data_IF_119020686489
#
_entry.id   IF_119020686489
#
_cell.length_a   1.000
_cell.length_b   1.000
_cell.length_c   1.000
_cell.angle_alpha   90.00
_cell.angle_beta   90.00
_cell.angle_gamma   90.00
#
_symmetry.space_group_name_H-M   'P 1'
#
loop_
_entity.id
_entity.type
_entity.pdbx_description
1 polymer ?
#
# COMPACT_ATOMS: atom_id res chain seq x y z
N UNK A 1 50.02 29.16 14.65
CA UNK A 1 50.54 27.85 15.21
C UNK A 1 49.35 27.41 16.38
N UNK A 2 48.53 26.85 15.44
CA UNK A 2 46.97 26.98 16.68
C UNK A 2 47.06 25.35 15.85
N UNK A 3 46.87 24.45 16.38
CA UNK A 3 46.65 23.11 15.79
C UNK A 3 44.99 22.67 15.99
N UNK A 4 44.27 22.87 14.53
CA UNK A 4 42.74 22.06 14.51
C UNK A 4 42.61 20.39 14.71
N UNK A 5 42.24 19.69 15.44
CA UNK A 5 41.95 18.73 15.60
C UNK A 5 40.99 18.24 15.00
N UNK A 6 41.43 17.32 13.52
CA UNK A 6 40.25 16.74 13.25
C UNK A 6 39.80 15.43 13.95
N UNK A 7 38.87 15.21 14.10
CA UNK A 7 38.16 13.87 14.83
C UNK A 7 36.65 13.43 13.81
N UNK A 8 36.91 13.31 12.55
CA UNK A 8 35.84 12.55 12.05
C UNK A 8 35.44 11.50 12.49
N UNK A 9 34.72 10.73 13.63
CA UNK A 9 34.73 9.25 13.81
C UNK A 9 33.41 8.95 12.71
N UNK A 10 33.64 7.59 12.27
CA UNK A 10 33.21 7.15 10.73
C UNK A 10 31.36 6.28 11.38
N UNK A 11 30.79 6.82 11.62
CA UNK A 11 29.52 5.79 11.99
C UNK A 11 28.87 4.98 11.04
N UNK A 12 29.77 4.66 9.57
CA UNK A 12 29.20 3.32 9.12
C UNK A 12 30.19 2.16 9.49
N UNK A 13 30.66 2.09 10.73
CA UNK A 13 31.07 0.86 11.38
C UNK A 13 29.86 -0.30 12.03
N UNK A 14 29.07 0.57 12.11
CA UNK A 14 28.05 0.07 13.38
C UNK A 14 26.66 -0.93 12.73
N UNK A 15 26.51 -0.33 11.84
CA UNK A 15 25.38 -0.85 10.60
C UNK A 15 25.87 -2.31 9.75
N UNK A 16 26.76 -2.18 9.74
CA UNK A 16 27.32 -3.63 9.35
C UNK A 16 27.52 -4.51 10.03
N UNK A 17 27.57 -4.31 11.98
CA UNK A 17 27.58 -5.40 12.85
C UNK A 17 25.82 -6.17 12.99
N UNK A 18 25.19 -5.20 13.29
CA UNK A 18 23.79 -5.66 13.54
C UNK A 18 23.11 -6.26 12.62
N UNK A 19 23.58 -6.06 11.02
CA UNK A 19 22.76 -7.35 9.48
C UNK A 19 23.83 -8.71 10.10
N UNK A 20 24.77 -8.43 10.27
CA UNK A 20 25.49 -10.14 10.17
C UNK A 20 25.26 -10.46 11.60
N UNK A 21 24.78 -9.87 12.58
CA UNK A 21 24.34 -10.91 13.74
C UNK A 21 23.07 -11.55 13.69
N UNK A 22 21.60 -10.82 12.65
CA UNK A 22 20.75 -11.69 12.64
C UNK A 22 20.86 -12.60 11.73
N UNK A 23 22.26 -12.94 10.63
CA UNK A 23 22.15 -13.42 9.57
C UNK A 23 22.56 -15.01 10.64
N UNK A 24 23.43 -15.05 11.42
CA UNK A 24 24.40 -15.82 12.56
C UNK A 24 23.48 -16.93 13.34
N UNK A 25 21.95 -16.26 13.97
CA UNK A 25 21.50 -17.35 14.31
C UNK A 25 20.57 -17.81 13.61
N UNK A 26 20.79 -17.96 12.23
CA UNK A 26 20.01 -19.26 11.49
C UNK A 26 20.96 -20.38 10.65
N UNK A 27 21.98 -20.45 11.71
CA UNK A 27 22.87 -21.49 11.42
C UNK A 27 23.23 -22.63 12.39
N UNK A 28 23.18 -22.54 13.43
CA UNK A 28 23.25 -23.12 15.07
C UNK A 28 22.39 -23.81 15.43
N UNK A 29 21.43 -24.86 14.39
CA UNK A 29 20.63 -25.47 14.82
C UNK A 29 20.08 -26.76 14.02
N UNK A 30 21.42 -27.14 13.16
CA UNK A 30 21.15 -28.67 12.36
C UNK A 30 22.27 -29.10 13.13
N UNK A 31 22.46 -29.81 13.96
CA UNK A 31 23.29 -31.23 14.97
C UNK A 31 22.42 -32.17 14.84
N UNK A 32 22.14 -32.86 14.04
CA UNK A 32 21.51 -34.12 13.75
C UNK A 32 21.79 -35.23 14.79
N UNK A 33 21.11 -35.49 15.74
CA UNK A 33 21.01 -36.67 16.58
C UNK A 33 20.70 -38.06 15.70
N UNK A 34 21.59 -38.87 15.05
CA UNK A 34 20.82 -40.02 14.04
C UNK A 34 19.82 -40.75 14.84
N UNK A 35 19.77 -41.08 15.96
CA UNK A 35 18.96 -41.85 16.67
C UNK A 35 17.51 -41.76 17.94
N UNK A 36 16.91 -40.57 17.57
CA UNK A 36 15.88 -40.33 17.92
C UNK A 36 14.69 -40.71 17.04
N UNK A 37 14.55 -41.89 16.71
CA UNK A 37 13.41 -42.55 15.90
C UNK A 37 11.95 -42.48 17.63
N UNK A 38 11.87 -41.22 17.82
CA UNK A 38 10.34 -40.91 18.21
C UNK A 38 9.28 -41.26 17.60
N UNK A 39 8.53 -42.22 17.78
CA UNK A 39 6.93 -42.26 17.14
C UNK A 39 6.18 -40.86 17.84
N UNK A 40 6.15 -40.13 16.80
CA UNK A 40 5.53 -38.96 17.42
C UNK A 40 3.94 -39.44 16.90
N UNK A 41 3.38 -40.08 17.97
CA UNK A 41 1.42 -39.84 18.07
C UNK A 41 1.17 -38.59 17.44
N UNK A 42 0.75 -38.57 16.10
CA UNK A 42 0.15 -37.72 15.58
C UNK A 42 -1.21 -37.83 16.69
N UNK A 43 -1.78 -36.32 17.33
CA UNK A 43 -3.08 -36.05 17.66
C UNK A 43 -3.68 -36.27 17.05
N UNK A 44 -5.07 -36.18 16.87
CA UNK A 44 -5.75 -36.23 15.64
C UNK A 44 -6.09 -34.27 15.48
N UNK A 45 -5.35 -34.38 14.03
CA UNK A 45 -4.87 -33.16 14.07
C UNK A 45 -6.12 -31.97 13.90
N UNK A 46 -5.96 -30.69 15.13
CA UNK A 46 -7.41 -29.94 14.93
C UNK A 46 -6.39 -29.16 13.38
N UNK A 47 -7.64 -29.32 12.51
CA UNK A 47 -7.41 -28.58 11.35
C UNK A 47 -7.27 -27.25 11.29
N UNK A 48 -6.29 -26.52 11.50
CA UNK A 48 -6.21 -25.28 11.81
C UNK A 48 -7.21 -24.72 10.57
N UNK A 49 -8.00 -23.69 11.17
CA UNK A 49 -9.04 -22.74 10.61
C UNK A 49 -8.00 -22.17 9.75
N UNK A 50 -8.33 -22.09 8.04
CA UNK A 50 -7.76 -21.38 7.24
C UNK A 50 -7.60 -19.92 7.46
N UNK A 51 -6.69 -19.06 7.35
CA UNK A 51 -6.44 -18.00 7.10
C UNK A 51 -7.08 -17.00 6.65
N UNK A 52 -7.73 -15.62 6.63
CA UNK A 52 -8.53 -14.95 5.54
C UNK A 52 -7.60 -14.78 4.41
N UNK A 53 -6.28 -14.68 4.53
CA UNK A 53 -5.61 -14.70 3.26
C UNK A 53 -5.63 -16.09 2.22
N UNK A 54 -5.80 -16.52 2.92
CA UNK A 54 -5.54 -18.19 2.03
C UNK A 54 -7.09 -19.11 1.62
N UNK A 55 -8.45 -17.80 2.29
CA UNK A 55 -9.91 -17.63 1.43
C UNK A 55 -9.67 -17.17 0.53
N UNK A 56 -9.08 -15.79 0.83
CA UNK A 56 -8.98 -14.88 -0.55
C UNK A 56 -8.39 -15.55 -1.59
N UNK A 57 -7.00 -16.02 -1.68
CA UNK A 57 -6.59 -17.11 -2.33
C UNK A 57 -7.55 -18.15 -3.38
N UNK A 58 -7.94 -19.15 -2.26
CA UNK A 58 -8.75 -19.63 -2.82
C UNK A 58 -9.90 -19.32 -3.59
N UNK A 59 -10.37 -17.63 -3.33
CA UNK A 59 -11.58 -17.62 -4.19
C UNK A 59 -11.24 -17.17 -5.19
N UNK A 60 -9.57 -16.47 -5.17
CA UNK A 60 -9.12 -16.16 -6.53
C UNK A 60 -8.99 -17.05 -7.83
N UNK A 61 -8.19 -18.28 -6.98
CA UNK A 61 -7.92 -19.45 -7.88
C UNK A 61 -8.97 -20.00 -8.37
N UNK A 62 -10.10 -19.86 -7.62
CA UNK A 62 -11.42 -20.13 -8.00
C UNK A 62 -12.38 -19.01 -9.46
N UNK A 63 -11.62 -17.40 -9.25
CA UNK A 63 -12.21 -17.11 -10.69
C UNK A 63 -11.24 -17.14 -11.29
N UNK A 64 -10.01 -17.46 -11.43
CA UNK A 64 -8.80 -17.46 -12.49
C UNK A 64 -9.46 -18.84 -13.58
N UNK A 65 -10.03 -19.48 -12.64
CA UNK A 65 -10.47 -20.81 -13.69
C UNK A 65 -11.10 -20.06 -15.04
N UNK A 66 -11.48 -18.91 -14.78
CA UNK A 66 -11.85 -18.21 -15.85
C UNK A 66 -10.77 -17.30 -16.61
N UNK A 67 -10.72 -17.63 -17.78
CA UNK A 67 -9.32 -16.50 -18.57
C UNK A 67 -9.38 -15.46 -18.64
N UNK A 68 -10.80 -15.07 -18.49
CA UNK A 68 -11.19 -13.59 -19.16
C UNK A 68 -11.70 -12.57 -17.48
N UNK A 69 -10.99 -13.56 -15.93
CA UNK A 69 -11.80 -12.95 -15.07
C UNK A 69 -10.60 -11.70 -14.54
N UNK A 70 -11.38 -10.94 -13.85
CA UNK A 70 -11.17 -9.40 -13.30
C UNK A 70 -11.28 -9.83 -12.00
N UNK A 71 -10.37 -9.84 -11.29
CA UNK A 71 -10.71 -9.84 -9.76
C UNK A 71 -10.23 -8.36 -9.00
N UNK A 72 -10.76 -8.31 -8.16
CA UNK A 72 -10.28 -7.38 -6.94
C UNK A 72 -8.69 -7.18 -6.64
N UNK A 73 -7.83 -6.36 -6.72
CA UNK A 73 -7.07 -6.03 -6.25
C UNK A 73 -6.43 -5.49 -5.08
N UNK A 74 -6.88 -4.17 -4.59
CA UNK A 74 -7.04 -3.33 -3.35
C UNK A 74 -8.28 -3.26 -3.12
N UNK A 75 -8.68 -2.45 -2.02
CA UNK A 75 -9.72 -2.35 -1.80
C UNK A 75 -10.47 -1.37 -2.81
N UNK A 76 -11.92 -1.50 -2.61
CA UNK A 76 -12.78 -1.12 -3.92
C UNK A 76 -14.02 -0.26 -2.73
N UNK A 77 -14.41 1.04 -3.20
CA UNK A 77 -14.80 1.73 -2.33
C UNK A 77 -15.51 3.18 -2.85
N UNK A 78 -16.46 3.74 -2.40
CA UNK A 78 -16.90 5.04 -2.45
C UNK A 78 -17.21 5.98 -1.29
N UNK A 79 -16.72 6.98 -0.62
CA UNK A 79 -17.22 7.34 0.43
C UNK A 79 -17.72 8.69 -0.12
N UNK A 80 -19.35 8.27 -0.11
CA UNK A 80 -20.08 9.73 -0.61
C UNK A 80 -19.98 11.20 -0.32
N UNK A 81 -19.93 11.01 1.28
CA UNK A 81 -18.94 12.41 2.45
C UNK A 81 -18.23 12.19 2.82
N UNK A 82 -17.02 13.08 2.75
CA UNK A 82 -15.42 12.84 2.94
C UNK A 82 -15.33 14.33 3.45
N UNK A 83 -14.56 14.66 4.33
CA UNK A 83 -13.91 15.94 5.05
C UNK A 83 -12.88 16.13 5.21
N UNK A 84 -11.79 16.80 4.24
CA UNK A 84 -10.35 16.92 4.68
C UNK A 84 -10.38 18.36 5.17
N UNK A 85 -8.80 18.51 5.56
CA UNK A 85 -8.35 19.85 5.35
C UNK A 85 -7.27 19.75 4.89
N UNK A 86 -7.57 21.23 3.95
CA UNK A 86 -6.28 21.86 3.40
C UNK A 86 -6.49 21.25 2.09
N UNK A 87 -7.31 21.48 1.41
CA UNK A 87 -7.22 20.65 -0.15
C UNK A 87 -6.59 21.66 -1.03
N UNK A 88 -5.77 20.91 -1.92
CA UNK A 88 -5.12 21.33 -3.05
C UNK A 88 -5.86 21.87 -3.91
N UNK A 89 -6.64 23.16 -4.51
CA UNK A 89 -7.25 23.70 -5.57
C UNK A 89 -6.34 23.79 -6.65
N UNK A 90 -4.98 23.18 -7.17
CA UNK A 90 -4.02 23.10 -8.08
C UNK A 90 -4.86 22.04 -9.18
N UNK A 91 -5.67 20.93 -8.53
CA UNK A 91 -5.59 20.15 -9.10
C UNK A 91 -6.40 20.02 -10.11
N UNK A 92 -7.22 20.87 -10.14
CA UNK A 92 -7.88 21.53 -11.47
C UNK A 92 -8.37 22.95 -11.80
N UNK A 93 -8.31 23.53 -12.81
CA UNK A 93 -8.27 24.84 -13.42
C UNK A 93 -9.22 25.30 -12.85
N UNK A 94 -10.70 24.65 -12.76
CA UNK A 94 -11.49 25.41 -12.44
C UNK A 94 -11.70 25.83 -10.61
N UNK A 95 -10.85 25.72 -10.35
CA UNK A 95 -10.71 25.73 -8.28
C UNK A 95 -9.51 26.43 -7.76
N UNK A 96 -9.55 27.29 -6.73
CA UNK A 96 -9.30 28.39 -6.45
C UNK A 96 -8.96 28.15 -4.64
N UNK A 97 -8.07 28.65 -4.26
CA UNK A 97 -7.78 28.81 -2.82
C UNK A 97 -9.24 28.99 -2.10
N UNK A 98 -10.12 29.85 -2.94
CA UNK A 98 -11.42 30.32 -2.38
C UNK A 98 -12.53 29.83 -2.44
N UNK A 99 -12.70 29.05 -3.44
CA UNK A 99 -13.69 28.51 -3.69
C UNK A 99 -13.52 26.78 -3.76
N UNK A 100 -12.57 26.10 -3.47
CA UNK A 100 -12.12 24.48 -3.11
C UNK A 100 -13.14 24.14 -1.81
N UNK A 101 -14.16 23.41 -1.73
CA UNK A 101 -14.24 22.57 -0.76
C UNK A 101 -14.10 21.64 0.10
N UNK A 102 -14.06 21.39 1.43
CA UNK A 102 -13.32 20.57 2.11
C UNK A 102 -14.10 19.66 2.37
N UNK A 103 -15.43 19.46 1.79
CA UNK A 103 -16.43 18.30 1.64
C UNK A 103 -16.44 18.22 0.21
N UNK A 104 -15.88 16.56 0.61
CA UNK A 104 -15.98 16.06 -1.23
C UNK A 104 -16.05 14.13 -1.35
N UNK A 105 -16.62 13.87 -2.22
CA UNK A 105 -16.52 12.66 -2.54
C UNK A 105 -15.19 11.94 -2.71
N UNK A 106 -14.79 10.42 -2.34
CA UNK A 106 -13.72 10.12 -2.51
C UNK A 106 -14.18 8.34 -2.99
N UNK A 107 -13.68 7.87 -3.97
CA UNK A 107 -13.87 6.73 -4.32
C UNK A 107 -12.21 6.04 -5.35
N UNK A 108 -12.16 4.86 -4.65
CA UNK A 108 -11.16 4.28 -5.64
C UNK A 108 -11.70 2.78 -6.13
N UNK A 109 -11.23 2.54 -7.14
CA UNK A 109 -11.86 1.21 -7.99
C UNK A 109 -10.18 0.29 -8.39
N UNK A 110 -10.61 -0.42 -8.17
CA UNK A 110 -8.72 -1.17 -8.36
C UNK A 110 -8.73 -3.05 -8.64
N UNK A 111 -8.36 -3.21 -9.46
CA UNK A 111 -8.54 -4.54 -9.89
C UNK A 111 -7.28 -4.61 -10.71
N UNK A 112 -7.27 -6.61 -11.04
CA UNK A 112 -6.14 -7.16 -11.29
C UNK A 112 -6.37 -8.14 -12.20
N UNK A 113 -5.71 -8.50 -13.20
CA UNK A 113 -5.92 -8.67 -14.38
C UNK A 113 -4.72 -10.59 -14.57
N UNK A 114 -4.85 -11.65 -14.57
CA UNK A 114 -3.84 -12.71 -14.95
C UNK A 114 -3.05 -12.33 -16.16
N UNK A 115 -1.94 -11.75 -16.17
CA UNK A 115 -1.19 -11.77 -17.53
C UNK A 115 0.00 -13.71 -18.02
N UNK A 116 -0.62 -14.51 -16.77
CA UNK A 116 -0.16 -15.44 -16.52
C UNK A 116 -0.12 -16.50 -15.06
N UNK A 117 -0.59 -17.25 -15.23
CA UNK A 117 -0.55 -17.77 -13.84
C UNK A 117 -0.18 -19.17 -14.13
N UNK A 118 0.48 -20.02 -12.73
CA UNK A 118 0.72 -21.38 -12.97
C UNK A 118 -0.97 -22.33 -12.66
N UNK A 119 -0.54 -23.50 -13.16
CA UNK A 119 -1.91 -24.30 -12.96
C UNK A 119 -2.66 -24.26 -11.65
N UNK A 120 -3.41 -23.72 -11.63
CA UNK A 120 -4.04 -24.38 -10.28
C UNK A 120 -4.04 -23.48 -8.93
N UNK A 121 -2.65 -22.34 -9.43
CA UNK A 121 -2.02 -21.44 -8.42
C UNK A 121 -2.86 -19.62 -8.75
N UNK A 122 -2.98 -19.40 -7.70
CA UNK A 122 -2.99 -17.46 -7.89
C UNK A 122 -1.10 -16.94 -7.88
N UNK A 123 -0.60 -17.99 -8.03
CA UNK A 123 1.44 -17.37 -8.89
C UNK A 123 1.54 -17.25 -10.06
N UNK A 124 1.85 -16.03 -10.45
CA UNK A 124 1.77 -15.37 -11.58
C UNK A 124 2.55 -13.75 -11.95
N UNK A 125 2.24 -13.56 -12.81
CA UNK A 125 2.32 -12.41 -13.51
C UNK A 125 1.15 -11.70 -13.93
N UNK A 126 0.66 -10.59 -13.18
CA UNK A 126 -0.74 -9.62 -13.08
C UNK A 126 -0.29 -8.20 -13.63
N UNK A 127 -1.43 -7.88 -14.46
CA UNK A 127 -1.67 -5.99 -14.54
C UNK A 127 -2.53 -6.31 -13.24
N UNK A 128 -2.33 -4.75 -12.42
CA UNK A 128 -2.98 -4.08 -11.50
C UNK A 128 -3.33 -2.68 -11.70
N UNK A 129 -4.34 -2.21 -11.75
CA UNK A 129 -4.78 -0.95 -11.75
C UNK A 129 -5.35 -0.62 -10.74
N UNK A 130 -5.44 0.78 -10.16
CA UNK A 130 -5.57 1.34 -9.36
C UNK A 130 -6.28 2.95 -9.61
N UNK A 131 -7.19 3.22 -9.67
CA UNK A 131 -7.67 4.49 -9.87
C UNK A 131 -8.26 5.03 -8.57
N UNK A 132 -8.04 6.70 -8.23
CA UNK A 132 -8.56 6.77 -6.94
C UNK A 132 -9.19 8.29 -7.21
N UNK A 133 -9.82 8.73 -7.02
CA UNK A 133 -11.17 10.33 -7.46
C UNK A 133 -11.22 11.05 -6.24
N UNK A 134 -11.16 12.46 -6.16
CA UNK A 134 -11.37 12.64 -5.55
C UNK A 134 -12.28 14.16 -5.43
N UNK A 135 -13.38 14.38 -5.66
CA UNK A 135 -15.13 14.68 -6.81
C UNK A 135 -15.59 15.82 -5.56
N UNK A 136 -15.46 16.72 -6.23
CA UNK A 136 -16.37 18.21 -5.45
C UNK A 136 -17.86 18.45 -5.77
N UNK A 137 -18.17 17.00 -4.88
CA UNK A 137 -19.73 16.83 -5.14
C UNK A 137 -20.38 17.95 -5.07
N UNK A 138 -20.28 18.35 -3.61
CA UNK A 138 -20.90 19.42 -3.11
C UNK A 138 -20.83 20.79 -3.51
N UNK A 139 -19.86 21.38 -4.33
CA UNK A 139 -19.24 21.97 -4.28
C UNK A 139 -20.37 23.30 -5.72
N UNK A 140 -20.99 24.16 -4.91
CA UNK A 140 -22.17 24.82 -5.68
C UNK A 140 -21.36 26.24 -6.42
N UNK A 141 -20.57 26.40 -5.60
CA UNK A 141 -19.82 27.67 -6.70
C UNK A 141 -19.32 27.46 -8.33
N UNK A 142 -18.77 26.15 -8.34
CA UNK A 142 -18.38 25.82 -9.61
C UNK A 142 -18.86 24.53 -10.18
N UNK A 143 -18.61 24.05 -11.67
CA UNK A 143 -19.24 22.66 -12.12
C UNK A 143 -19.35 21.16 -11.06
N UNK A 144 -18.89 21.66 -9.97
CA UNK A 144 -19.06 20.08 -9.27
C UNK A 144 -17.68 19.10 -10.28
N UNK A 145 -16.41 19.57 -10.16
CA UNK A 145 -15.04 18.70 -10.85
C UNK A 145 -14.50 17.88 -10.18
N UNK A 146 -14.01 17.13 -11.00
CA UNK A 146 -13.22 16.05 -10.10
C UNK A 146 -11.68 17.21 -9.76
N UNK A 147 -11.58 17.37 -8.03
CA UNK A 147 -10.25 18.26 -7.77
C UNK A 147 -9.14 17.22 -7.93
N UNK A 148 -8.83 15.85 -7.86
CA UNK A 148 -7.69 15.08 -8.00
C UNK A 148 -8.18 13.84 -8.92
N UNK A 149 -7.61 13.13 -10.11
CA UNK A 149 -7.80 11.43 -10.06
C UNK A 149 -6.48 11.11 -9.87
N UNK A 150 -5.75 10.00 -9.19
CA UNK A 150 -4.50 9.09 -9.55
C UNK A 150 -5.05 8.30 -9.97
N UNK A 151 -4.01 7.31 -11.32
CA UNK A 151 -4.30 6.61 -11.90
C UNK A 151 -2.89 5.65 -11.95
N UNK A 152 -2.92 4.35 -11.27
CA UNK A 152 -2.07 3.79 -11.03
C UNK A 152 -1.96 2.50 -11.62
N UNK A 153 -1.40 2.17 -12.90
CA UNK A 153 -1.23 1.02 -13.63
C UNK A 153 0.20 0.32 -12.23
N UNK A 154 0.22 -0.83 -12.55
CA UNK A 154 1.03 -1.74 -12.17
C UNK A 154 1.39 -3.51 -12.99
N UNK A 155 2.30 -3.39 -13.05
CA UNK A 155 3.33 -4.92 -13.66
C UNK A 155 3.81 -5.70 -12.69
N UNK A 156 3.13 -6.86 -12.06
CA UNK A 156 3.73 -7.63 -10.57
C UNK A 156 4.03 -8.79 -10.84
N UNK A 157 5.06 -9.81 -10.21
CA UNK A 157 4.91 -11.00 -10.35
C UNK A 157 4.79 -11.49 -8.76
N UNK A 158 3.64 -12.47 -8.30
CA UNK A 158 3.45 -13.29 -7.56
C UNK A 158 3.76 -14.68 -7.33
N UNK A 159 4.85 -14.47 -5.89
CA UNK A 159 5.07 -15.67 -5.53
C UNK A 159 4.23 -16.40 -4.38
N UNK A 160 3.80 -17.56 -3.90
CA UNK A 160 3.17 -17.59 -3.11
C UNK A 160 4.67 -18.66 -2.46
N UNK A 161 4.09 -18.66 -0.50
CA UNK A 161 5.03 -19.50 -0.33
C UNK A 161 3.91 -20.34 1.26
N UNK A 162 4.37 -21.59 1.33
CA UNK A 162 4.00 -21.64 2.32
C UNK A 162 4.91 -22.11 3.51
N UNK A 163 5.37 -20.90 4.27
CA UNK A 163 6.77 -21.00 4.96
C UNK A 163 5.41 -20.53 6.35
N UNK A 164 5.91 -21.26 7.23
CA UNK A 164 5.13 -20.66 8.31
C UNK A 164 6.73 -19.80 9.39
N UNK A 165 6.37 -18.75 9.64
CA UNK A 165 8.18 -17.99 10.18
C UNK A 165 7.59 -17.51 11.48
N UNK A 166 7.91 -17.73 12.45
CA UNK A 166 7.90 -16.97 13.66
C UNK A 166 6.02 -17.01 14.33
N UNK A 167 5.86 -17.88 13.99
CA UNK A 167 3.97 -18.34 14.12
C UNK A 167 3.07 -17.45 13.33
N UNK A 168 3.57 -16.91 12.10
CA UNK A 168 2.78 -16.61 11.31
C UNK A 168 2.83 -17.42 9.93
N UNK A 169 1.67 -16.83 8.95
CA UNK A 169 2.40 -18.05 7.60
C UNK A 169 2.66 -17.00 6.81
N UNK A 170 3.26 -17.16 6.21
CA UNK A 170 4.19 -16.11 5.24
C UNK A 170 3.52 -16.36 3.71
N UNK A 171 2.60 -15.75 3.05
CA UNK A 171 1.82 -15.58 2.16
C UNK A 171 1.79 -16.04 0.89
N UNK A 172 2.68 -14.54 0.82
CA UNK A 172 2.85 -14.28 -0.67
C UNK A 172 4.62 -13.00 -0.66
N UNK A 173 5.31 -12.94 -1.69
CA UNK A 173 6.06 -12.10 -1.82
C UNK A 173 5.63 -11.44 -3.57
N UNK A 174 5.42 -10.12 -3.49
CA UNK A 174 5.17 -9.75 -5.01
C UNK A 174 6.23 -8.82 -5.41
N UNK A 175 7.09 -8.99 -6.66
CA UNK A 175 7.72 -7.73 -7.17
C UNK A 175 7.05 -6.98 -8.15
N UNK A 176 7.43 -5.59 -8.24
CA UNK A 176 6.84 -5.11 -10.13
C UNK A 176 7.60 -3.86 -10.15
N UNK A 177 6.70 -3.44 -11.29
CA UNK A 177 6.91 -1.91 -11.39
C UNK A 177 5.40 -1.29 -11.39
N UNK A 178 5.44 -0.33 -10.78
CA UNK A 178 4.82 0.94 -10.65
C UNK A 178 4.53 2.10 -11.57
N UNK A 179 3.56 2.70 -11.88
CA UNK A 179 3.53 4.00 -12.52
C UNK A 179 2.52 4.78 -11.32
N UNK A 180 2.56 5.92 -10.86
CA UNK A 180 1.60 6.87 -10.77
C UNK A 180 1.74 8.20 -10.96
N UNK A 181 0.51 8.61 -11.86
CA UNK A 181 -0.42 9.93 -12.22
C UNK A 181 -1.48 10.66 -12.21
N UNK A 182 -1.50 11.20 -11.90
CA UNK A 182 -2.52 12.37 -12.16
C UNK A 182 -3.42 13.02 -13.12
N UNK A 183 -2.38 12.41 -14.44
CA UNK A 183 -3.19 12.92 -16.16
C UNK A 183 -3.30 14.60 -16.34
N UNK A 184 -2.44 15.35 -15.34
CA UNK A 184 -2.33 16.33 -15.26
C UNK A 184 -0.91 17.02 -16.32
N UNK A 185 -0.97 17.98 -16.67
CA UNK A 185 0.28 18.77 -17.74
C UNK A 185 0.47 20.00 -16.54
N UNK A 186 1.87 20.99 -17.01
CA UNK A 186 2.37 21.84 -16.36
C UNK A 186 2.25 21.83 -15.24
N UNK A 187 2.01 22.98 -14.36
CA UNK A 187 2.33 23.13 -12.94
C UNK A 187 1.65 21.49 -12.16
N UNK A 188 0.25 21.77 -12.44
CA UNK A 188 -0.57 20.50 -12.09
C UNK A 188 0.16 19.11 -12.29
N UNK A 189 1.02 18.62 -13.38
CA UNK A 189 1.12 17.50 -13.31
C UNK A 189 1.91 16.82 -12.30
N UNK A 190 1.60 15.85 -11.89
CA UNK A 190 2.55 15.17 -10.71
C UNK A 190 2.26 13.44 -11.25
N UNK A 191 3.75 12.86 -11.14
CA UNK A 191 3.51 11.41 -11.82
C UNK A 191 5.28 11.17 -11.33
N UNK A 192 5.23 9.68 -10.93
CA UNK A 192 6.50 8.81 -10.36
C UNK A 192 6.03 7.47 -10.85
N UNK A 193 7.43 6.91 -11.08
CA UNK A 193 7.66 5.39 -11.24
C UNK A 193 8.31 4.72 -10.04
N UNK A 194 8.25 3.47 -9.88
CA UNK A 194 8.31 2.36 -8.92
C UNK A 194 8.74 1.05 -9.25
N UNK A 195 10.02 0.71 -8.64
CA UNK A 195 10.50 -0.41 -8.30
C UNK A 195 9.46 -0.89 -6.85
N UNK A 196 8.64 -2.23 -6.73
CA UNK A 196 7.83 -2.68 -5.16
C UNK A 196 8.04 -3.67 -5.60
N UNK A 197 8.22 -4.13 -3.68
CA UNK A 197 8.49 -5.28 -3.15
C UNK A 197 7.25 -5.01 -2.08
N UNK A 198 6.84 -6.42 -2.48
CA UNK A 198 5.76 -6.19 -1.21
C UNK A 198 5.57 -7.78 -1.08
N UNK A 199 5.08 -8.09 0.49
CA UNK A 199 4.89 -9.22 1.41
C UNK A 199 3.83 -9.32 2.14
N UNK A 200 3.21 -10.26 2.51
CA UNK A 200 2.19 -10.78 3.13
C UNK A 200 2.26 -11.99 3.75
N UNK A 201 1.66 -11.64 5.00
CA UNK A 201 1.17 -12.71 6.28
C UNK A 201 -0.11 -12.62 6.74
N UNK A 202 -0.13 -13.61 7.42
CA UNK A 202 -1.56 -13.80 8.55
C UNK A 202 -1.62 -14.90 9.28
N UNK A 203 -2.40 -14.25 10.12
CA UNK A 203 -2.29 -15.50 11.06
C UNK A 203 -3.75 -15.24 11.47
N UNK A 204 -4.49 -16.83 11.30
CA UNK A 204 -6.46 -16.64 11.76
C UNK A 204 -6.55 -16.02 10.48
N UNK A 205 -7.39 -14.70 11.81
CA UNK A 205 -8.36 -13.53 11.09
C UNK A 205 -7.62 -12.27 11.07
N UNK A 206 -6.12 -12.48 11.58
CA UNK A 206 -5.54 -11.21 10.94
C UNK A 206 -4.50 -11.29 10.11
N UNK A 207 -4.30 -10.38 8.86
CA UNK A 207 -3.42 -10.66 8.20
C UNK A 207 -2.34 -8.92 8.17
N UNK A 208 -1.41 -8.85 8.04
CA UNK A 208 -0.12 -7.88 7.78
C UNK A 208 0.45 -8.21 6.56
N UNK A 209 0.67 -6.92 6.09
CA UNK A 209 1.69 -6.54 5.27
C UNK A 209 2.89 -5.34 5.00
N UNK A 210 3.78 -5.53 4.36
CA UNK A 210 4.98 -4.93 4.43
C UNK A 210 5.39 -4.66 2.74
N UNK A 211 4.83 -3.27 2.06
CA UNK A 211 5.37 -2.94 0.76
C UNK A 211 6.29 -2.00 1.06
N UNK A 212 7.71 -2.02 0.53
CA UNK A 212 8.77 -0.89 0.32
C UNK A 212 9.21 -0.63 -1.24
N UNK A 213 9.85 0.13 -1.59
CA UNK A 213 9.78 0.94 -2.97
C UNK A 213 11.03 1.59 -3.57
N UNK A 214 11.16 1.25 -4.07
CA UNK A 214 12.60 2.08 -4.51
C UNK A 214 12.27 2.92 -6.04
N UNK A 215 12.04 4.19 -5.99
CA UNK A 215 11.70 5.73 -6.46
C UNK A 215 12.99 5.12 -7.64
N UNK A 216 12.22 4.87 -8.78
CA UNK A 216 13.28 5.31 -10.14
C UNK A 216 13.54 6.57 -10.50
N UNK A 217 14.83 7.60 -10.51
CA UNK A 217 15.17 8.52 -10.58
C UNK A 217 15.20 9.06 -12.19
N UNK A 218 14.50 10.42 -12.12
CA UNK A 218 13.85 10.93 -13.91
C UNK A 218 14.81 12.63 -13.63
N UNK A 219 15.42 13.19 -14.56
CA UNK A 219 15.92 14.14 -15.16
C UNK A 219 14.88 15.26 -14.28
N UNK A 220 15.51 16.75 -14.05
CA UNK A 220 14.82 17.57 -13.49
C UNK A 220 13.90 18.01 -14.74
N UNK A 221 12.90 18.89 -14.68
CA UNK A 221 12.62 19.66 -15.40
C UNK A 221 13.20 20.93 -15.58
N UNK A 222 13.44 21.59 -17.11
CA UNK A 222 13.64 22.47 -17.10
C UNK A 222 13.36 23.89 -17.37
N UNK A 223 11.70 23.53 -17.57
CA UNK A 223 10.85 24.74 -17.06
C UNK A 223 9.59 23.76 -16.62
N UNK A 224 8.84 24.48 -15.83
CA UNK A 224 7.85 23.96 -14.55
C UNK A 224 6.50 23.36 -16.26
N UNK A 225 6.54 23.90 -17.36
CA UNK A 225 5.47 23.56 -18.54
C UNK A 225 6.33 22.26 -19.28
N UNK A 226 7.20 22.14 -19.20
CA UNK A 226 7.80 20.77 -19.76
C UNK A 226 6.97 19.42 -19.19
N UNK A 227 6.50 18.56 -20.73
CA UNK A 227 6.08 17.20 -20.20
C UNK A 227 6.75 16.23 -20.06
N UNK A 228 8.26 16.40 -20.23
CA UNK A 228 9.20 15.88 -19.67
C UNK A 228 10.09 15.95 -18.43
N UNK A 229 10.80 15.03 -17.36
CA UNK A 229 11.27 15.58 -16.21
C UNK A 229 10.02 15.26 -15.38
N UNK A 230 10.97 15.26 -13.70
CA UNK A 230 10.45 14.80 -12.51
C UNK A 230 9.49 16.37 -11.95
N UNK A 231 7.99 15.67 -12.17
CA UNK A 231 7.31 16.41 -11.44
C UNK A 231 7.14 16.90 -10.26
N UNK A 232 7.82 16.29 -8.87
CA UNK A 232 7.66 16.09 -7.88
C UNK A 232 9.43 15.37 -7.02
N UNK A 233 10.45 16.07 -7.21
CA UNK A 233 11.24 15.68 -7.05
C UNK A 233 11.81 15.30 -5.37
N UNK A 234 10.66 15.88 -4.47
CA UNK A 234 10.91 15.41 -3.17
C UNK A 234 9.99 14.65 -2.44
N UNK A 235 9.03 13.66 -3.31
CA UNK A 235 8.05 13.38 -3.35
C UNK A 235 8.08 12.32 -2.27
N UNK A 236 9.17 11.50 -2.06
CA UNK A 236 9.83 10.15 -0.92
C UNK A 236 9.98 11.28 -0.08
N UNK A 237 10.24 12.55 0.18
CA UNK A 237 9.99 13.41 1.59
C UNK A 237 8.98 13.47 2.52
N UNK A 238 7.87 13.20 1.72
CA UNK A 238 6.84 13.17 2.36
C UNK A 238 5.61 11.88 2.04
N UNK A 239 5.61 11.32 0.92
CA UNK A 239 4.90 10.12 0.52
C UNK A 239 5.32 8.84 1.10
N UNK A 240 6.95 9.31 1.79
CA UNK A 240 7.75 7.70 1.94
C UNK A 240 8.54 6.76 1.35
N UNK A 241 8.49 5.57 2.03
CA UNK A 241 9.51 5.00 1.43
C UNK A 241 9.05 3.33 1.74
N UNK A 242 8.04 3.27 2.54
CA UNK A 242 7.39 1.93 3.05
C UNK A 242 5.74 2.65 3.36
N UNK A 243 5.29 1.17 3.38
CA UNK A 243 3.73 1.02 4.33
C UNK A 243 3.85 -0.27 4.52
N UNK A 244 3.26 -0.32 5.87
CA UNK A 244 2.76 -1.27 6.62
C UNK A 244 1.51 -1.25 7.12
N UNK A 245 0.89 -2.57 6.81
CA UNK A 245 -0.76 -2.55 6.86
C UNK A 245 -0.78 -3.92 7.72
N UNK A 246 -1.75 -3.64 8.72
CA UNK A 246 -2.28 -4.37 9.64
C UNK A 246 -4.18 -4.74 9.54
N UNK A 247 -4.31 -5.82 9.08
CA UNK A 247 -6.27 -5.66 8.89
C UNK A 247 -6.33 -6.50 10.15
N UNK A 248 -7.73 -6.89 10.81
CA UNK A 248 -7.97 -7.88 11.63
C UNK A 248 -9.56 -7.92 11.43
N UNK A 249 -10.33 -8.87 12.16
CA UNK A 249 -11.52 -8.63 12.11
C UNK A 249 -11.88 -9.70 13.47
N UNK A 250 -12.87 -8.83 14.28
CA UNK A 250 -13.26 -9.09 15.76
C UNK A 250 -15.09 -9.15 15.34
N UNK A 251 -15.78 -10.25 15.49
CA UNK A 251 -17.23 -10.13 15.56
C UNK A 251 -17.45 -9.86 14.19
N UNK A 252 -18.01 -8.96 13.89
CA UNK A 252 -18.76 -8.50 12.44
C UNK A 252 -17.90 -6.88 12.33
N UNK A 253 -17.19 -6.77 13.03
CA UNK A 253 -16.28 -5.82 12.72
C UNK A 253 -15.10 -5.86 11.88
N UNK A 254 -14.69 -4.98 10.83
CA UNK A 254 -13.54 -5.07 10.19
C UNK A 254 -12.20 -4.17 10.54
N UNK A 255 -11.33 -3.87 11.02
CA UNK A 255 -10.21 -2.96 10.89
C UNK A 255 -9.23 -3.15 10.12
N UNK A 256 -8.67 -2.08 9.41
CA UNK A 256 -7.70 -1.90 8.65
C UNK A 256 -6.45 -0.51 8.91
N UNK A 257 -5.77 -1.05 9.59
CA UNK A 257 -4.33 0.16 9.85
C UNK A 257 -3.45 -0.04 8.82
N UNK A 258 -3.07 1.51 7.98
CA UNK A 258 -2.03 1.55 7.11
C UNK A 258 -0.98 2.24 7.68
N UNK A 259 0.33 2.14 7.43
CA UNK A 259 1.33 3.12 8.20
C UNK A 259 2.51 3.40 6.96
N UNK A 260 2.19 4.95 6.60
CA UNK A 260 3.75 5.05 5.58
C UNK A 260 4.72 6.22 5.93
N UNK A 261 5.69 5.60 5.99
CA UNK A 261 6.88 6.78 6.34
C UNK A 261 8.19 6.45 5.49
N UNK A 262 8.58 7.89 5.63
CA UNK A 262 10.20 8.25 4.79
C UNK A 262 10.95 7.71 5.34
N UNK A 263 11.36 6.92 6.46
CA UNK A 263 12.27 6.24 7.32
C UNK A 263 13.39 7.12 7.55
N UNK A 264 13.50 8.98 7.58
CA UNK A 264 13.97 9.94 8.15
C UNK A 264 14.17 10.56 9.54
N UNK A 265 15.17 10.42 9.52
CA UNK A 265 14.96 10.59 11.21
C UNK A 265 15.32 12.18 11.29
N UNK A 266 15.71 13.16 10.85
CA UNK A 266 15.34 14.87 11.24
C UNK A 266 14.15 15.21 10.49
N UNK A 267 13.60 14.18 9.51
CA UNK A 267 12.52 15.05 9.15
C UNK A 267 11.44 14.03 8.97
N UNK A 268 11.41 13.00 10.23
CA UNK A 268 10.16 12.21 9.93
C UNK A 268 9.24 12.34 9.59
N UNK A 269 8.47 11.83 8.29
CA UNK A 269 7.06 12.03 8.05
C UNK A 269 6.34 10.72 6.75
N UNK A 270 4.96 10.96 6.90
CA UNK A 270 4.41 9.89 6.99
C UNK A 270 2.82 10.03 6.96
N UNK A 271 2.35 8.85 6.97
CA UNK A 271 0.52 9.03 7.32
C UNK A 271 0.43 7.94 7.77
N UNK A 272 -0.72 7.94 8.71
CA UNK A 272 -1.73 6.93 9.47
C UNK A 272 -3.36 6.85 8.88
N UNK A 273 -3.83 5.87 7.80
CA UNK A 273 -4.88 5.65 7.58
C UNK A 273 -5.36 4.60 8.14
N UNK A 274 -7.10 4.72 8.86
CA UNK A 274 -7.40 3.56 9.61
C UNK A 274 -8.84 3.46 9.20
N UNK A 275 -9.26 2.22 8.85
CA UNK A 275 -10.82 2.06 7.99
C UNK A 275 -11.51 0.70 8.84
N UNK A 276 -12.41 0.90 9.32
CA UNK A 276 -13.57 0.79 10.03
C UNK A 276 -14.60 0.11 9.07
N UNK A 277 -14.89 -1.36 9.13
CA UNK A 277 -16.00 -1.93 8.30
C UNK A 277 -16.91 -2.58 9.10
N UNK A 278 -18.42 -2.49 8.55
CA UNK A 278 -19.18 -3.58 9.36
C UNK A 278 -20.15 -3.96 7.85
N UNK A 279 -19.93 -5.57 7.58
CA UNK A 279 -20.81 -5.81 6.57
C UNK A 279 -22.22 -5.60 6.80
N UNK A 280 -22.93 -5.20 5.76
CA UNK A 280 -25.02 -4.85 5.39
C UNK A 280 -24.98 -6.16 4.47
N UNK A 281 -23.85 -7.04 3.74
CA UNK A 281 -24.58 -8.02 3.03
C UNK A 281 -23.70 -8.78 2.86
N UNK A 282 -23.41 -9.97 2.12
CA UNK A 282 -22.08 -10.42 1.80
C UNK A 282 -21.39 -10.13 0.48
N UNK A 283 -21.53 -8.75 -0.07
CA UNK A 283 -20.74 -8.33 -0.86
C UNK A 283 -20.19 -6.68 -0.74
N UNK A 284 -21.29 -6.20 0.40
CA UNK A 284 -20.91 -4.91 0.78
C UNK A 284 -20.85 -4.67 2.32
N UNK A 285 -19.47 -3.71 2.82
CA UNK A 285 -19.36 -3.61 4.10
C UNK A 285 -19.60 -2.29 3.97
N UNK A 286 -20.46 -1.19 5.10
CA UNK A 286 -20.25 0.24 5.67
C UNK A 286 -19.06 0.39 5.83
N UNK A 287 -18.36 1.34 5.63
CA UNK A 287 -16.86 2.11 5.89
C UNK A 287 -16.71 3.03 6.89
N UNK A 288 -16.04 3.63 7.86
CA UNK A 288 -15.44 4.82 7.90
C UNK A 288 -14.15 4.85 7.93
N UNK A 289 -13.73 5.66 7.23
CA UNK A 289 -12.22 5.74 6.73
C UNK A 289 -11.67 7.28 7.48
N UNK A 290 -10.50 6.67 7.88
CA UNK A 290 -9.69 8.27 8.80
C UNK A 290 -8.14 8.26 8.25
N UNK A 291 -8.21 9.83 7.67
CA UNK A 291 -6.24 9.67 7.26
C UNK A 291 -6.08 10.96 8.10
N UNK A 292 -4.64 10.60 8.19
CA UNK A 292 -4.21 11.62 9.10
C UNK A 292 -1.93 11.60 8.58
N UNK A 293 -2.09 12.52 7.54
CA UNK A 293 -0.72 12.58 7.51
C UNK A 293 -0.59 13.10 5.57
N UNK A 294 0.79 13.03 5.33
CA UNK A 294 1.08 13.49 3.73
C UNK A 294 0.55 12.28 2.48
N UNK A 295 0.53 12.72 1.61
CA UNK A 295 -0.03 11.81 0.71
C UNK A 295 -1.82 11.34 0.28
N UNK A 296 -2.46 11.84 1.03
CA UNK A 296 -3.86 11.36 0.74
C UNK A 296 -4.29 11.22 -0.71
N UNK A 297 -3.59 12.30 -1.02
CA UNK A 297 -3.35 12.20 -3.42
C UNK A 297 -2.25 12.87 -3.53
N UNK A 298 -1.99 12.62 -5.20
CA UNK A 298 -0.36 13.10 -5.38
C UNK A 298 -0.43 14.47 -5.67
N UNK A 299 -1.55 15.09 -5.75
CA UNK A 299 -1.40 16.57 -5.94
C UNK A 299 -1.28 17.32 -4.95
N UNK A 300 -1.53 16.77 -3.61
CA UNK A 300 -1.40 17.02 -1.84
C UNK A 300 -0.21 16.40 -1.13
N UNK A 301 0.95 15.94 -2.18
CA UNK A 301 1.79 15.04 -1.25
C UNK A 301 2.44 15.21 -0.52
N UNK A 302 2.68 16.24 -0.54
CA UNK A 302 3.47 17.70 0.12
C UNK A 302 2.67 18.07 0.87
N UNK A 303 1.61 18.47 1.19
CA UNK A 303 0.55 18.40 2.17
C UNK A 303 0.07 17.71 3.28
N UNK A 304 0.18 18.32 4.62
CA UNK A 304 -0.65 17.53 5.12
C UNK A 304 -2.15 17.58 5.73
N UNK A 305 -2.47 16.72 5.34
CA UNK A 305 -4.63 16.31 5.61
C UNK A 305 -4.99 15.82 7.00
N UNK A 306 -5.88 16.13 7.36
CA UNK A 306 -6.73 15.22 7.77
C UNK A 306 -7.73 15.10 6.99
N UNK A 307 -8.28 13.62 6.91
CA UNK A 307 -9.74 13.53 6.35
C UNK A 307 -10.34 12.27 6.74
N UNK A 308 -11.74 12.82 6.94
CA UNK A 308 -12.91 11.28 7.23
C UNK A 308 -13.47 11.18 6.53
N UNK A 309 -14.18 9.90 6.38
CA UNK A 309 -15.16 9.94 5.40
C UNK A 309 -16.23 8.80 5.58
N UNK A 310 -17.18 8.69 5.30
CA UNK A 310 -17.81 7.29 5.46
C UNK A 310 -18.87 7.03 4.09
N UNK A 311 -18.88 5.98 3.70
CA UNK A 311 -19.42 5.16 2.75
C UNK A 311 -19.33 3.07 3.06
N UNK A 312 -18.91 2.64 1.70
CA UNK A 312 -19.11 1.89 1.23
C UNK A 312 -17.89 1.24 0.48
N UNK A 313 -17.96 -0.60 0.53
CA UNK A 313 -17.45 -1.06 0.25
C UNK A 313 -17.34 -2.61 -0.25
N UNK A 314 -16.64 -2.83 -0.97
CA UNK A 314 -16.73 -4.31 -1.39
C UNK A 314 -15.94 -5.19 -0.55
N UNK A 315 -16.24 -6.34 0.03
CA UNK A 315 -15.80 -6.91 1.17
C UNK A 315 -15.07 -7.43 0.52
N UNK A 316 -13.38 -7.22 1.57
CA UNK A 316 -12.27 -7.94 0.99
C UNK A 316 -12.49 -9.69 1.41
N UNK A 317 -13.07 -9.80 2.09
CA UNK A 317 -12.79 -11.26 2.28
C UNK A 317 -14.13 -12.09 2.64
#
# INVERSE_FOLDING_TARGET
>A
MIFVNNRSVSYFSYLKGCLASLLLVATAAIAQDPNATQQLEQEPGVVAKPSILTKRFESDRTALANAFAITQYQRNYILPFSHVTNPNSLGNEALTSDNVDNNEAKFQLSIKLPLYTQEDSVEGLYFGFTLTSFWQLYNSEVSKPFRETNYQPEVFYQWNTDIRLLGFDFNAIQLGFNHMSNGQSGIRSRSWNRVMLSTLFSDEDDVYYLKTWYRIPEDAKVDENDTSGDDNPDINHYYGRMEIGYGTRFDNWGVLIQLRNNLEWDKNRGSVGITFSYPISPRYEAVLEYFNGYGDSLIDYNRKQERIGVGVQLALF
#
